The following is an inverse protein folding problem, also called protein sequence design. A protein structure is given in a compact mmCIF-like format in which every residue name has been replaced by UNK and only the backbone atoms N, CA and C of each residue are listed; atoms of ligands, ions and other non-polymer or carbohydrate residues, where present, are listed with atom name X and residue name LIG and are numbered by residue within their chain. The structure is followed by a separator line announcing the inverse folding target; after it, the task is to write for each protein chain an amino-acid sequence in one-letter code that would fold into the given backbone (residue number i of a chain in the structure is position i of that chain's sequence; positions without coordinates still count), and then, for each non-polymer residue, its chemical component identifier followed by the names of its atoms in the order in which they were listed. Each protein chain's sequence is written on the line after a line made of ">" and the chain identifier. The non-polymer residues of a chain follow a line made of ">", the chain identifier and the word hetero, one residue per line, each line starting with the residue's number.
data_IF_416038683034
#
_entry.id   IF_416038683034
#
_cell.length_a   1.000
_cell.length_b   1.000
_cell.length_c   1.000
_cell.angle_alpha   90.00
_cell.angle_beta   90.00
_cell.angle_gamma   90.00
#
_symmetry.space_group_name_H-M   'P 1'
#
loop_
_entity.id
_entity.type
_entity.pdbx_description
1 polymer ?
#
# COMPACT_ATOMS: atom_id res chain seq x y z
N UNK A 1 -13.12 3.36 11.15
CA UNK A 1 -12.87 2.22 10.35
C UNK A 1 -11.85 3.33 8.71
N UNK A 2 -11.19 4.02 9.19
CA UNK A 2 -10.28 4.55 8.31
C UNK A 2 -9.59 3.38 7.74
N UNK A 3 -9.21 3.80 6.51
CA UNK A 3 -8.05 3.03 5.71
C UNK A 3 -6.86 2.97 5.75
N UNK A 4 -5.56 2.66 5.64
CA UNK A 4 -4.51 2.84 5.62
C UNK A 4 -3.52 2.16 4.55
N UNK A 5 -3.05 3.17 3.26
CA UNK A 5 -2.44 2.36 1.97
C UNK A 5 -0.98 2.28 2.44
N UNK A 6 -0.58 1.53 2.30
CA UNK A 6 1.33 1.33 2.47
C UNK A 6 1.49 1.33 1.05
N UNK A 7 2.79 1.60 0.72
CA UNK A 7 3.54 1.19 -0.19
C UNK A 7 4.38 0.30 -0.11
N UNK A 8 5.03 -0.93 -0.22
CA UNK A 8 5.93 -1.28 -0.20
C UNK A 8 7.04 -1.74 -1.36
N UNK A 9 8.71 -2.15 -1.09
CA UNK A 9 9.29 -3.18 -1.70
C UNK A 9 8.57 -4.51 -1.93
N UNK A 10 8.74 -4.54 -3.33
CA UNK A 10 7.93 -6.17 -3.15
C UNK A 10 8.47 -7.77 -3.30
N UNK A 11 10.03 -7.07 -3.06
CA UNK A 11 11.06 -8.17 -2.57
C UNK A 11 11.83 -8.34 -1.34
N UNK A 12 11.22 -7.16 -0.08
CA UNK A 12 11.20 -6.64 1.11
C UNK A 12 10.06 -6.53 1.85
N UNK A 13 8.73 -6.94 1.91
CA UNK A 13 7.68 -6.77 1.93
C UNK A 13 7.84 -6.39 3.76
N UNK A 14 8.60 -6.72 4.51
CA UNK A 14 9.06 -6.06 6.05
C UNK A 14 9.89 -5.36 6.06
N UNK A 15 10.30 -4.49 4.85
CA UNK A 15 11.45 -3.49 4.80
C UNK A 15 10.56 -1.77 5.46
N UNK A 16 11.05 -1.00 5.66
CA UNK A 16 10.32 0.67 5.75
C UNK A 16 9.56 0.98 4.16
N UNK A 17 8.33 1.52 4.81
CA UNK A 17 7.38 1.84 3.24
C UNK A 17 7.85 2.39 2.90
N UNK A 18 8.37 2.46 1.08
CA UNK A 18 8.68 3.48 0.46
C UNK A 18 7.61 4.32 0.61
N UNK A 19 6.25 4.42 0.98
CA UNK A 19 5.17 5.42 0.89
C UNK A 19 4.45 4.75 2.18
N UNK A 20 3.23 5.97 2.72
CA UNK A 20 2.56 5.17 3.37
C UNK A 20 1.33 6.87 3.41
N UNK A 21 0.40 6.47 3.76
CA UNK A 21 -0.70 7.09 3.71
C UNK A 21 -1.94 6.90 4.41
N UNK A 22 -2.16 7.53 5.38
CA UNK A 22 -3.06 7.22 6.50
C UNK A 22 -4.83 8.04 6.36
N UNK A 23 -5.86 7.76 7.13
CA UNK A 23 -7.31 7.95 7.18
C UNK A 23 -8.00 8.07 6.27
N UNK A 24 -8.19 7.30 5.32
CA UNK A 24 -8.85 7.28 4.63
C UNK A 24 -10.31 6.70 4.89
N UNK A 25 -11.30 7.19 4.32
CA UNK A 25 -12.80 7.06 4.54
C UNK A 25 -12.86 5.58 3.94
N UNK A 26 -12.35 5.20 2.79
CA UNK A 26 -13.01 3.71 2.62
C UNK A 26 -11.57 3.19 1.71
N UNK A 27 -11.67 2.07 1.24
CA UNK A 27 -10.54 1.17 1.05
C UNK A 27 -10.42 2.27 -0.91
N UNK A 28 -11.37 2.12 -1.14
CA UNK A 28 -11.46 3.09 -2.78
C UNK A 28 -10.61 4.49 -2.46
N UNK A 29 -11.02 5.09 -1.62
CA UNK A 29 -9.73 6.74 -1.36
C UNK A 29 -9.04 5.92 -1.18
N UNK A 30 -8.22 5.32 -0.31
CA UNK A 30 -7.13 5.07 0.34
C UNK A 30 -6.54 3.98 -1.42
N UNK A 31 -7.14 3.51 -2.05
CA UNK A 31 -6.69 3.01 -3.15
C UNK A 31 -6.56 4.56 -4.73
N UNK A 32 -6.95 4.96 -4.42
CA UNK A 32 -7.09 6.33 -5.30
C UNK A 32 -5.95 7.10 -5.05
N UNK A 33 -5.62 7.58 -4.08
CA UNK A 33 -4.33 8.09 -3.03
C UNK A 33 -3.02 6.96 -3.70
N UNK A 34 -2.90 6.04 -3.69
CA UNK A 34 -1.69 5.29 -3.89
C UNK A 34 -1.69 5.57 -5.39
N UNK A 35 -2.85 5.10 -6.48
CA UNK A 35 -2.56 5.57 -8.02
C UNK A 35 -2.20 6.83 -8.19
N UNK A 36 -2.80 7.50 -7.56
CA UNK A 36 -2.19 9.21 -7.83
C UNK A 36 -0.73 9.25 -7.36
N UNK A 37 -0.23 8.86 -6.23
CA UNK A 37 0.73 8.72 -6.02
C UNK A 37 2.47 7.86 -6.65
N UNK A 38 1.71 6.76 -7.46
CA UNK A 38 2.19 6.07 -8.36
C UNK A 38 2.46 6.53 -9.75
N UNK A 39 1.20 7.40 -10.17
CA UNK A 39 1.07 8.06 -11.37
C UNK A 39 1.71 9.57 -11.10
N UNK A 40 2.08 10.03 -10.33
CA UNK A 40 3.16 11.27 -10.36
C UNK A 40 4.69 11.00 -10.65
N UNK A 41 4.71 10.04 -9.95
CA UNK A 41 6.21 9.37 -9.54
C UNK A 41 6.62 8.69 -11.29
N UNK A 42 5.51 7.60 -11.51
CA UNK A 42 6.07 7.39 -12.65
C UNK A 42 4.86 6.69 -13.48
N UNK A 43 4.13 7.49 -13.99
CA UNK A 43 3.07 7.60 -15.32
C UNK A 43 2.46 6.48 -16.24
N UNK A 44 3.48 5.48 -16.34
CA UNK A 44 3.49 4.56 -16.75
C UNK A 44 3.40 3.31 -16.21
N UNK A 45 3.69 3.53 -15.18
CA UNK A 45 3.35 2.42 -13.90
C UNK A 45 1.88 1.59 -14.59
N UNK A 46 1.46 0.47 -14.32
CA UNK A 46 0.18 -0.30 -13.87
C UNK A 46 0.34 -1.17 -12.79
N UNK A 47 -1.22 -0.88 -11.98
CA UNK A 47 -1.45 -1.15 -11.52
C UNK A 47 -2.05 -2.85 -11.34
N UNK A 48 -2.41 -3.51 -10.73
CA UNK A 48 -2.77 -4.80 -11.07
C UNK A 48 -3.21 -5.90 -9.61
N UNK A 49 -4.66 -5.88 -9.31
CA UNK A 49 -4.93 -6.22 -8.27
C UNK A 49 -5.06 -7.53 -7.99
N UNK A 50 -4.20 -7.94 -6.87
CA UNK A 50 -3.89 -9.51 -6.09
C UNK A 50 -5.24 -9.88 -6.07
N UNK A 51 -5.73 -9.19 -4.96
CA UNK A 51 -6.72 -9.60 -4.00
C UNK A 51 -6.57 -9.53 -2.92
N UNK A 52 -7.34 -9.44 -1.87
CA UNK A 52 -7.39 -9.21 -0.32
C UNK A 52 -6.92 -7.85 -0.27
N UNK A 53 -6.85 -6.89 -0.84
CA UNK A 53 -6.85 -5.22 -0.38
C UNK A 53 -4.70 -5.46 -0.98
N UNK A 54 -4.54 -5.88 -1.83
CA UNK A 54 -3.20 -6.02 -2.11
C UNK A 54 -3.12 -5.92 -3.89
N UNK A 55 -1.96 -5.32 -4.26
CA UNK A 55 -2.36 -4.74 -5.63
C UNK A 55 -0.51 -4.83 -5.89
N UNK A 56 0.07 -5.01 -7.05
CA UNK A 56 1.08 -4.94 -7.53
C UNK A 56 1.62 -4.14 -8.67
N UNK A 57 2.30 -3.11 -8.42
CA UNK A 57 2.53 -2.37 -9.19
C UNK A 57 4.00 -2.61 -10.37
N UNK A 58 3.60 -3.00 -11.50
CA UNK A 58 4.46 -3.34 -12.58
C UNK A 58 4.75 -1.97 -13.48
N UNK A 59 5.96 -2.22 -13.77
CA UNK A 59 7.01 -1.31 -14.54
C UNK A 59 7.18 -2.21 -15.89
N UNK A 60 6.83 -1.20 -16.96
CA UNK A 60 7.09 -1.74 -18.18
C UNK A 60 5.73 -2.15 -19.04
N UNK A 61 6.19 -2.59 -20.41
CA UNK A 61 5.31 -2.97 -21.57
C UNK A 61 4.76 -4.37 -21.04
N UNK A 62 3.83 -5.12 -21.25
CA UNK A 62 3.01 -6.30 -21.12
C UNK A 62 4.05 -7.60 -20.16
N UNK A 63 4.61 -8.14 -21.01
CA UNK A 63 4.90 -9.53 -20.97
C UNK A 63 6.38 -9.83 -20.13
N UNK A 64 7.17 -8.32 -20.02
CA UNK A 64 8.21 -8.20 -19.35
C UNK A 64 8.16 -6.96 -18.11
N UNK A 65 6.72 -6.72 -17.87
CA UNK A 65 6.54 -5.62 -16.61
C UNK A 65 7.22 -6.47 -15.11
N UNK A 66 8.03 -5.68 -14.34
CA UNK A 66 9.10 -5.84 -13.69
C UNK A 66 7.69 -5.49 -12.48
N UNK A 67 7.82 -6.14 -11.20
CA UNK A 67 6.94 -5.92 -10.28
C UNK A 67 8.11 -4.99 -9.30
N UNK A 68 7.86 -3.81 -9.24
CA UNK A 68 8.75 -2.53 -8.30
C UNK A 68 8.24 -2.16 -7.17
N UNK A 69 6.74 -2.38 -7.12
CA UNK A 69 5.90 -2.31 -6.01
C UNK A 69 4.79 -3.04 -5.73
N UNK A 70 4.38 -3.21 -4.30
CA UNK A 70 3.17 -3.78 -3.77
C UNK A 70 2.80 -2.73 -2.63
N UNK A 71 1.32 -2.65 -3.49
CA UNK A 71 0.54 -1.59 -2.39
C UNK A 71 -0.38 -2.21 -1.90
N UNK A 72 -0.55 -2.32 -0.38
CA UNK A 72 -1.57 -2.93 0.63
C UNK A 72 -2.24 -1.83 1.04
N UNK A 73 -3.74 -2.17 0.92
CA UNK A 73 -4.49 -1.47 1.48
C UNK A 73 -5.29 -1.95 2.73
N UNK A 74 -4.83 -1.61 4.09
CA UNK A 74 -5.36 -2.58 5.49
C UNK A 74 -6.71 -1.42 5.51
N UNK A 75 -7.85 -1.98 6.57
CA UNK A 75 -8.42 -1.39 6.97
C UNK A 75 -7.62 -1.07 8.24
N UNK A 76 -7.51 0.22 8.71
CA UNK A 76 -6.93 0.99 10.03
C UNK A 76 -7.79 0.25 10.96
N UNK A 77 -8.04 -0.82 11.83
CA UNK A 77 -8.42 -1.74 12.94
C UNK A 77 -8.17 -0.99 14.17
N UNK A 78 -7.95 0.57 14.39
CA UNK A 78 -7.55 1.33 15.73
C UNK A 78 -8.19 0.14 16.87
N UNK A 79 -7.39 -1.25 17.00
CA UNK A 79 -7.31 -1.61 18.43
C UNK A 79 -6.04 -1.00 18.28
N UNK A 80 -6.54 -0.19 19.18
CA UNK A 80 -4.58 0.44 20.06
C UNK A 80 -4.38 -1.14 20.39
N UNK A 81 -3.10 -1.65 20.59
CA UNK A 81 -2.40 -2.32 20.71
C UNK A 81 -2.33 -1.77 22.33
N UNK A 82 -3.14 -2.28 23.35
CA UNK A 82 -2.90 -1.31 24.49
C UNK A 82 -1.43 -1.33 25.08
N UNK A 83 -1.26 -0.33 25.57
CA UNK A 83 0.18 0.05 26.19
C UNK A 83 0.59 -1.26 27.44
N UNK A 84 1.37 -1.87 27.00
CA UNK A 84 1.71 -3.23 28.02
C UNK A 84 2.28 -2.40 28.98
N UNK A 85 1.06 -1.83 29.81
CA UNK A 85 1.71 -1.79 31.22
C UNK A 85 2.68 -2.18 31.46
N UNK A 86 3.86 -2.27 31.45
CA UNK A 86 5.28 -3.13 32.18
C UNK A 86 5.39 -1.62 33.75
N UNK A 87 4.43 -3.00 34.73
CA UNK A 87 4.11 -2.75 35.84
C UNK A 87 5.66 -2.41 36.48
N UNK A 88 6.36 -1.79 36.93
CA UNK A 88 7.30 -1.90 38.01
C UNK A 88 7.54 -1.06 39.07
#
# INVERSE_FOLDING_TARGET
>A
MTHTTTIADPHEPDAMPLWESFDHATAENAYAAARDHIAAAQPDDRIVDQGSGVYAVLSGADLGAAQVATIVISPDDETPAAPTTDTH
#
